data_IF_160557323410
#
_entry.id   IF_160557323410
#
_cell.length_a   1.000
_cell.length_b   1.000
_cell.length_c   1.000
_cell.angle_alpha   90.00
_cell.angle_beta   90.00
_cell.angle_gamma   90.00
#
_symmetry.space_group_name_H-M   'P 1'
#
loop_
_entity.id
_entity.type
_entity.pdbx_description
1 polymer ?
#
# COMPACT_ATOMS: atom_id res chain seq x y z
N UNK A 1 -29.16 8.98 15.34
CA UNK A 1 -28.98 9.44 14.29
C UNK A 1 -28.22 9.29 13.15
N UNK A 2 -28.62 8.49 11.94
CA UNK A 2 -27.35 7.95 10.79
C UNK A 2 -26.62 9.27 10.09
N UNK A 3 -25.37 9.06 10.59
CA UNK A 3 -24.81 10.23 8.88
C UNK A 3 -23.98 9.54 8.28
N UNK A 4 -24.21 9.66 6.95
CA UNK A 4 -23.56 9.18 5.58
C UNK A 4 -22.87 9.83 5.60
N UNK A 5 -21.80 9.67 5.34
CA UNK A 5 -20.17 10.77 4.83
C UNK A 5 -19.75 10.44 3.86
N UNK A 6 -20.00 10.83 2.30
CA UNK A 6 -19.22 10.60 1.09
C UNK A 6 -17.43 10.83 1.49
N UNK A 7 -16.89 9.95 1.49
CA UNK A 7 -15.63 9.84 1.34
C UNK A 7 -15.02 10.36 0.05
N UNK A 8 -14.05 11.69 0.66
CA UNK A 8 -13.95 12.29 -1.31
C UNK A 8 -13.02 11.22 -1.99
N UNK A 9 -13.59 11.06 -3.15
CA UNK A 9 -13.46 9.95 -4.57
C UNK A 9 -12.13 10.02 -4.56
N UNK A 10 -11.29 9.10 -4.33
CA UNK A 10 -10.20 8.31 -4.73
C UNK A 10 -10.42 8.78 -6.42
N UNK A 11 -9.58 9.37 -7.24
CA UNK A 11 -9.80 9.88 -8.49
C UNK A 11 -10.08 8.48 -9.08
N UNK A 12 -10.68 8.38 -10.10
CA UNK A 12 -10.75 6.89 -10.98
C UNK A 12 -9.62 7.06 -11.34
N UNK A 13 -8.36 7.95 -11.87
CA UNK A 13 -7.44 7.87 -12.82
C UNK A 13 -6.12 6.79 -11.58
N UNK A 14 -6.33 7.01 -10.15
CA UNK A 14 -5.58 5.86 -9.14
C UNK A 14 -6.11 4.05 -9.48
N UNK A 15 -7.67 4.31 -9.64
CA UNK A 15 -8.11 2.67 -10.00
C UNK A 15 -7.39 2.31 -11.57
N UNK A 16 -7.37 3.22 -12.19
CA UNK A 16 -7.06 2.92 -13.70
C UNK A 16 -5.66 2.14 -13.80
N UNK A 17 -4.89 3.23 -13.11
CA UNK A 17 -3.73 2.87 -12.95
C UNK A 17 -3.36 1.37 -12.13
N UNK A 18 -3.96 1.40 -10.95
CA UNK A 18 -4.32 -0.44 -10.61
C UNK A 18 -4.74 -1.46 -11.54
N UNK A 19 -5.39 -1.05 -12.10
CA UNK A 19 -6.59 -2.02 -13.10
C UNK A 19 -5.17 -2.33 -14.33
N UNK A 20 -4.70 -1.20 -14.78
CA UNK A 20 -3.71 -1.44 -15.61
C UNK A 20 -2.37 -2.03 -15.48
N UNK A 21 -2.22 -2.00 -14.27
CA UNK A 21 -0.76 -2.31 -13.74
C UNK A 21 -1.15 -4.11 -13.13
N UNK A 22 -2.46 -4.64 -12.86
CA UNK A 22 -2.75 -5.82 -12.81
C UNK A 22 -2.89 -6.36 -14.47
N UNK A 23 -3.73 -5.69 -15.32
CA UNK A 23 -3.55 -6.38 -16.09
C UNK A 23 -2.08 -6.26 -17.25
N UNK A 24 -0.72 -5.58 -16.79
CA UNK A 24 0.35 -6.02 -17.34
C UNK A 24 1.26 -6.54 -16.15
N UNK A 25 0.82 -6.75 -15.11
CA UNK A 25 1.02 -8.05 -14.15
C UNK A 25 0.85 -9.42 -14.81
N UNK A 26 -0.50 -9.28 -15.28
CA UNK A 26 -0.94 -10.93 -15.79
C UNK A 26 -0.55 -11.02 -17.23
N UNK A 27 -0.45 -10.11 -17.82
CA UNK A 27 0.31 -10.37 -19.30
C UNK A 27 1.62 -10.47 -19.23
N UNK A 28 2.51 -10.00 -18.04
CA UNK A 28 3.88 -10.27 -17.99
C UNK A 28 4.12 -11.93 -17.81
N UNK A 29 3.23 -12.18 -16.25
CA UNK A 29 3.56 -13.85 -16.08
C UNK A 29 2.79 -14.79 -17.28
N UNK A 30 2.12 -14.26 -18.12
CA UNK A 30 1.47 -15.36 -19.33
C UNK A 30 2.76 -15.37 -20.73
N UNK A 31 3.85 -13.83 -20.12
CA UNK A 31 4.29 -13.92 -21.32
C UNK A 31 6.08 -14.26 -20.85
N UNK A 32 5.97 -14.65 -19.77
CA UNK A 32 7.41 -15.13 -19.13
C UNK A 32 7.82 -15.96 -19.29
N UNK A 33 7.28 -17.06 -20.09
CA UNK A 33 8.51 -18.21 -20.65
C UNK A 33 9.60 -18.19 -21.47
N UNK A 34 9.69 -16.69 -21.77
CA UNK A 34 11.09 -16.84 -22.36
C UNK A 34 11.52 -15.19 -22.78
N UNK A 35 11.64 -14.74 -21.64
CA UNK A 35 12.69 -13.46 -21.94
C UNK A 35 13.99 -14.45 -21.27
N UNK A 36 14.64 -13.70 -21.95
CA UNK A 36 16.35 -14.32 -21.72
C UNK A 36 17.11 -13.53 -20.55
N UNK A 37 17.73 -13.84 -19.65
CA UNK A 37 18.09 -13.45 -18.37
C UNK A 37 19.31 -11.96 -19.29
N UNK A 38 19.47 -11.45 -20.33
CA UNK A 38 20.04 -10.10 -21.47
C UNK A 38 18.99 -9.39 -20.86
N UNK A 39 17.64 -9.79 -21.46
CA UNK A 39 16.65 -8.96 -21.39
C UNK A 39 16.19 -8.10 -19.99
N UNK A 40 16.26 -8.89 -18.97
CA UNK A 40 15.97 -8.53 -17.81
C UNK A 40 16.90 -7.43 -17.43
N UNK A 41 17.97 -7.89 -17.57
CA UNK A 41 18.99 -7.05 -17.13
C UNK A 41 19.32 -5.80 -17.45
N UNK A 42 18.96 -5.44 -18.31
CA UNK A 42 18.52 -4.03 -19.61
C UNK A 42 17.26 -3.69 -18.83
N UNK A 43 16.23 -4.08 -18.71
CA UNK A 43 14.86 -3.23 -18.00
C UNK A 43 15.17 -2.84 -16.90
N UNK A 44 15.94 -3.36 -15.88
CA UNK A 44 16.28 -2.59 -14.71
C UNK A 44 17.46 -1.50 -14.53
N UNK A 45 18.26 -0.95 -15.92
CA UNK A 45 19.34 -0.48 -15.84
C UNK A 45 18.70 0.78 -16.06
N UNK A 46 17.34 1.21 -16.67
CA UNK A 46 16.65 2.08 -16.54
C UNK A 46 15.74 2.75 -15.80
N UNK A 47 15.27 1.84 -14.59
CA UNK A 47 14.30 2.20 -13.58
C UNK A 47 14.79 3.25 -12.50
N UNK A 48 13.97 3.98 -12.56
CA UNK A 48 14.51 5.04 -10.99
C UNK A 48 14.40 4.09 -9.48
N UNK A 49 15.06 4.66 -8.63
CA UNK A 49 15.83 3.75 -7.53
C UNK A 49 14.01 3.77 -6.59
N UNK A 50 13.27 4.50 -6.77
CA UNK A 50 11.82 4.17 -6.40
C UNK A 50 10.86 3.65 -7.17
N UNK A 51 11.05 3.54 -8.54
CA UNK A 51 10.25 2.18 -9.81
C UNK A 51 11.15 0.80 -9.36
N UNK A 52 12.49 0.77 -8.36
CA UNK A 52 13.17 -0.68 -8.08
C UNK A 52 12.01 -1.09 -6.47
N UNK A 53 12.76 -0.50 -5.59
CA UNK A 53 11.71 -0.24 -4.07
C UNK A 53 10.27 -0.60 -4.57
N UNK A 54 9.45 -0.43 -5.58
CA UNK A 54 8.04 0.16 -5.57
C UNK A 54 7.71 -1.30 -5.91
N UNK A 55 8.95 -1.83 -7.11
CA UNK A 55 8.13 -3.37 -7.82
C UNK A 55 8.90 -4.51 -7.19
N UNK A 56 9.65 -4.04 -6.48
CA UNK A 56 10.12 -5.32 -4.91
C UNK A 56 8.88 -5.43 -4.26
N UNK A 57 8.56 -4.25 -3.57
CA UNK A 57 7.24 -4.17 -2.33
C UNK A 57 6.43 -4.70 -3.34
N UNK A 58 5.34 -4.71 -3.99
CA UNK A 58 4.15 -5.22 -5.44
C UNK A 58 4.44 -6.46 -5.12
N UNK A 59 6.39 -7.16 -5.75
CA UNK A 59 5.97 -9.02 -5.14
C UNK A 59 6.07 -9.22 -4.35
N UNK A 60 6.81 -8.21 -3.10
CA UNK A 60 6.63 -9.16 -1.49
C UNK A 60 5.10 -8.98 -1.29
N UNK A 61 4.14 -8.05 -1.74
CA UNK A 61 2.90 -7.99 -1.00
C UNK A 61 2.28 -9.22 -2.04
N UNK A 62 2.05 -9.12 -3.09
CA UNK A 62 1.24 -10.15 -3.70
C UNK A 62 1.40 -11.88 -3.35
N UNK A 63 2.55 -12.18 -3.03
CA UNK A 63 2.91 -13.34 -1.75
C UNK A 63 1.87 -13.43 -0.44
N UNK A 64 1.26 -12.21 -0.24
CA UNK A 64 0.57 -12.20 1.33
C UNK A 64 -0.46 -11.21 1.28
N UNK A 65 -1.12 -11.59 0.08
CA UNK A 65 -2.66 -11.00 -0.19
C UNK A 65 -3.20 -10.34 1.34
N UNK A 66 -2.98 -11.01 2.58
CA UNK A 66 -3.72 -10.37 3.86
C UNK A 66 -3.35 -8.84 4.13
N UNK A 67 -2.30 -8.64 3.49
CA UNK A 67 -1.21 -7.38 4.03
C UNK A 67 -1.34 -6.45 2.39
N UNK A 68 -1.07 -5.15 2.96
CA UNK A 68 -1.68 -3.64 1.89
C UNK A 68 -0.53 -2.66 2.26
N UNK A 69 0.03 -1.85 0.78
CA UNK A 69 0.70 -0.85 1.24
C UNK A 69 -0.31 0.22 1.51
N UNK A 70 0.15 0.87 2.44
CA UNK A 70 -0.39 2.42 3.07
C UNK A 70 0.27 3.88 2.20
N UNK A 71 1.60 3.89 2.70
CA UNK A 71 2.12 4.87 1.88
C UNK A 71 3.97 4.00 2.18
N UNK A 72 4.37 4.54 1.14
CA UNK A 72 5.58 4.42 0.30
C UNK A 72 6.42 6.19 -0.24
N UNK A 73 7.70 5.96 1.06
CA UNK A 73 8.10 7.46 1.00
C UNK A 73 9.60 6.85 1.06
N UNK A 74 10.42 7.72 -0.02
CA UNK A 74 11.90 7.82 0.19
C UNK A 74 12.46 9.67 0.18
N UNK A 75 12.92 9.53 1.15
CA UNK A 75 13.77 11.15 0.89
C UNK A 75 15.28 11.00 0.11
N UNK A 76 15.59 12.07 0.55
CA UNK A 76 16.63 12.67 -0.48
C UNK A 76 18.35 12.01 0.13
N UNK A 77 18.08 11.31 1.12
CA UNK A 77 19.09 10.23 2.38
C UNK A 77 18.64 9.22 1.83
N UNK A 78 18.31 8.44 0.77
CA UNK A 78 17.53 6.96 0.55
C UNK A 78 16.93 6.35 1.27
N UNK A 79 16.48 6.78 2.59
CA UNK A 79 15.67 6.33 3.65
C UNK A 79 14.62 6.44 3.10
N UNK A 80 14.32 5.10 2.77
CA UNK A 80 12.72 4.08 2.34
C UNK A 80 12.05 3.72 3.67
N UNK A 81 10.85 4.45 3.64
CA UNK A 81 10.11 4.03 5.03
C UNK A 81 8.50 3.83 3.97
N UNK A 82 8.14 1.99 4.91
CA UNK A 82 7.36 1.59 4.21
C UNK A 82 5.41 1.26 5.51
N UNK A 83 4.96 2.34 5.36
CA UNK A 83 3.81 1.83 5.93
C UNK A 83 2.71 0.19 5.22
N UNK A 84 2.43 -0.52 6.29
CA UNK A 84 1.63 -1.38 5.70
C UNK A 84 0.87 -1.48 7.10
N UNK A 85 -0.44 -2.13 6.03
CA UNK A 85 -1.67 -2.53 7.06
C UNK A 85 -2.25 -3.99 6.77
N UNK A 86 -2.54 -4.45 7.43
CA UNK A 86 -4.00 -5.67 7.00
C UNK A 86 -5.12 -6.32 7.61
N UNK A 87 -5.51 -7.31 6.73
CA UNK A 87 -7.08 -7.43 7.02
C UNK A 87 -7.45 -7.27 8.52
N UNK A 88 -6.31 -8.52 9.21
CA UNK A 88 -6.44 -8.63 10.41
C UNK A 88 -5.29 -8.02 11.45
N UNK A 89 -4.78 -7.37 10.50
CA UNK A 89 -3.70 -6.34 11.60
C UNK A 89 -2.47 -6.81 10.82
N UNK A 90 -1.42 -6.24 11.38
CA UNK A 90 0.47 -6.63 11.07
C UNK A 90 1.14 -7.00 12.36
N UNK A 91 1.61 -7.92 11.88
CA UNK A 91 2.27 -8.57 12.84
C UNK A 91 4.28 -8.03 12.81
N UNK A 92 4.74 -8.46 13.87
CA UNK A 92 6.05 -7.86 14.09
C UNK A 92 7.14 -9.03 12.55
N UNK A 93 6.64 -9.91 12.48
CA UNK A 93 6.98 -11.20 11.49
C UNK A 93 6.72 -10.81 10.18
N UNK A 94 5.84 -10.49 9.90
CA UNK A 94 5.07 -9.49 8.81
C UNK A 94 6.24 -8.76 8.07
N UNK A 95 6.25 -7.48 9.40
CA UNK A 95 6.99 -6.42 9.14
C UNK A 95 8.85 -7.05 8.84
N UNK A 96 8.87 -7.89 9.45
CA UNK A 96 10.49 -8.51 9.10
C UNK A 96 10.34 -9.19 8.28
N UNK A 97 9.27 -9.97 7.19
CA UNK A 97 9.57 -10.45 6.13
C UNK A 97 9.33 -9.71 5.20
N UNK A 98 8.82 -8.61 5.06
CA UNK A 98 8.54 -7.48 3.88
C UNK A 98 10.29 -6.26 4.18
N UNK A 99 10.67 -6.73 5.04
CA UNK A 99 11.84 -5.71 5.38
C UNK A 99 13.60 -6.53 4.51
N UNK A 100 13.07 -7.93 5.03
CA UNK A 100 13.93 -9.14 3.99
C UNK A 100 14.01 -9.25 2.40
N UNK A 101 12.80 -8.96 2.10
CA UNK A 101 12.27 -9.61 1.09
C UNK A 101 12.80 -8.41 0.16
N UNK A 102 12.30 -6.83 0.68
CA UNK A 102 12.95 -5.87 0.12
C UNK A 102 14.54 -5.68 0.10
N UNK A 103 15.43 -5.78 1.07
CA UNK A 103 17.09 -6.03 1.50
C UNK A 103 17.51 -7.25 0.50
N UNK A 104 16.93 -7.94 0.20
CA UNK A 104 17.43 -9.00 -0.89
C UNK A 104 17.35 -8.71 -2.27
N UNK A 105 16.88 -7.79 -2.16
CA UNK A 105 16.08 -7.62 -3.99
C UNK A 105 16.84 -6.45 -4.31
N UNK A 106 17.19 -5.75 -3.51
CA UNK A 106 17.74 -4.40 -4.00
C UNK A 106 19.51 -4.40 -3.53
N UNK A 107 20.43 -3.56 -4.13
CA UNK A 107 22.06 -3.74 -4.65
C UNK A 107 22.56 -2.49 -3.56
N UNK A 108 23.16 -2.99 -2.26
CA UNK A 108 23.33 -1.55 -1.63
C UNK A 108 24.93 -1.18 -2.06
N UNK A 109 25.58 -2.35 -2.99
CA UNK A 109 26.63 -1.62 -3.75
C UNK A 109 26.26 -0.87 -4.92
N UNK A 110 24.80 -0.58 -5.39
CA UNK A 110 24.79 0.23 -6.76
C UNK A 110 23.92 1.39 -5.72
N UNK A 111 23.06 1.60 -4.47
CA UNK A 111 22.71 2.51 -4.02
C UNK A 111 22.41 2.03 -2.69
N UNK A 112 23.78 2.93 -1.77
CA UNK A 112 23.48 3.06 -0.40
C UNK A 112 22.09 3.28 0.31
N UNK A 113 20.95 2.38 1.65
CA UNK A 113 19.68 2.73 1.67
C UNK A 113 19.53 2.36 2.80
N UNK A 114 18.70 3.30 3.69
CA UNK A 114 18.59 2.38 4.53
C UNK A 114 17.06 2.27 4.63
N UNK A 115 15.89 1.44 5.15
CA UNK A 115 14.86 0.83 5.53
C UNK A 115 14.03 0.66 6.81
N UNK A 116 13.21 1.47 6.65
CA UNK A 116 11.91 1.03 7.70
C UNK A 116 10.91 0.71 7.07
N UNK A 117 10.37 -0.39 8.23
CA UNK A 117 9.26 -1.11 7.85
C UNK A 117 8.38 -1.05 8.91
N UNK A 118 6.84 -0.30 9.23
CA UNK A 118 6.26 0.04 10.23
C UNK A 118 4.70 -0.47 9.83
N UNK A 119 3.85 -1.21 10.68
CA UNK A 119 2.40 -0.75 10.18
C UNK A 119 1.92 0.40 10.87
N UNK A 120 0.54 0.95 10.27
CA UNK A 120 0.27 1.96 10.27
C UNK A 120 -0.49 2.03 11.79
N UNK A 121 -0.23 3.03 12.91
CA UNK A 121 -0.60 3.01 13.81
C UNK A 121 -2.25 3.02 14.20
N UNK A 122 -2.88 2.90 15.21
CA UNK A 122 -3.97 3.18 15.90
C UNK A 122 -4.69 4.73 15.33
N UNK A 123 -4.12 5.21 16.10
CA UNK A 123 -4.20 6.65 15.67
C UNK A 123 -3.61 8.02 14.49
N UNK A 124 -3.38 6.65 13.48
CA UNK A 124 -3.39 6.78 11.67
C UNK A 124 -4.46 7.33 10.93
N UNK A 125 -4.37 8.10 10.34
CA UNK A 125 -5.63 8.75 9.56
C UNK A 125 -6.16 7.40 8.68
N UNK A 126 -7.35 6.79 8.35
CA UNK A 126 -7.92 6.36 7.52
C UNK A 126 -7.42 6.17 5.91
N UNK A 127 -6.48 5.67 4.44
CA UNK A 127 -6.88 5.90 3.39
C UNK A 127 -6.91 5.60 2.74
N UNK A 128 -7.64 4.28 2.91
CA UNK A 128 -7.70 3.44 2.08
C UNK A 128 -9.11 2.33 2.24
N UNK A 129 -10.30 1.99 1.65
CA UNK A 129 -11.27 1.62 1.69
C UNK A 129 -11.20 -0.05 2.05
N UNK A 130 -10.19 -0.67 1.85
CA UNK A 130 -9.94 -2.11 3.12
C UNK A 130 -9.52 -1.68 4.49
N UNK A 131 -9.22 -0.38 4.97
CA UNK A 131 -9.02 -0.14 6.07
C UNK A 131 -10.25 0.22 6.36
N UNK A 132 -11.15 0.82 5.76
CA UNK A 132 -12.74 1.35 6.66
C UNK A 132 -13.14 -0.22 6.66
N UNK A 133 -13.24 -1.03 5.67
CA UNK A 133 -14.11 -2.23 5.89
C UNK A 133 -13.92 -2.69 6.48
N UNK A 134 -12.28 -3.45 7.36
CA UNK A 134 -11.58 -3.96 7.89
C UNK A 134 -12.06 -3.14 9.92
N UNK A 135 -12.36 -2.09 9.76
CA UNK A 135 -13.06 -1.14 11.03
C UNK A 135 -14.28 -0.95 11.45
N UNK A 136 -14.88 -2.23 10.37
CA UNK A 136 -16.93 -1.98 10.85
C UNK A 136 -16.76 -2.88 12.12
N UNK A 137 -17.81 -1.65 12.86
CA UNK A 137 -17.97 -1.78 14.34
C UNK A 137 -17.39 -1.41 15.31
N UNK A 138 -16.40 -0.42 15.18
CA UNK A 138 -15.76 0.06 15.21
C UNK A 138 -15.70 1.96 15.80
N UNK A 139 -15.41 2.43 16.92
CA UNK A 139 -15.86 3.68 17.07
C UNK A 139 -14.53 4.34 16.38
N UNK A 140 -15.17 5.19 15.42
CA UNK A 140 -13.99 6.06 14.69
C UNK A 140 -14.21 7.92 15.57
N UNK A 141 -12.95 8.56 15.13
CA UNK A 141 -12.92 9.89 15.03
C UNK A 141 -12.98 10.51 14.02
N UNK A 142 -13.57 11.25 13.44
CA UNK A 142 -14.14 11.41 12.10
C UNK A 142 -13.93 13.33 12.20
N UNK A 143 -13.42 14.23 11.26
CA UNK A 143 -13.14 15.38 11.12
C UNK A 143 -13.39 15.64 9.80
N UNK A 144 -14.40 16.34 10.22
CA UNK A 144 -15.35 16.55 8.96
C UNK A 144 -15.11 17.96 8.05
N UNK A 145 -15.60 18.66 7.12
CA UNK A 145 -14.91 19.66 6.51
C UNK A 145 -15.21 21.19 6.86
N UNK A 146 -16.10 20.79 7.66
CA UNK A 146 -16.45 22.07 9.25
C UNK A 146 -15.38 21.78 10.14
N UNK A 147 -14.74 21.58 9.90
CA UNK A 147 -13.35 21.37 11.19
C UNK A 147 -14.57 20.74 12.40
N UNK A 148 -15.54 20.03 12.74
CA UNK A 148 -16.03 19.63 13.52
C UNK A 148 -15.89 17.92 13.58
N UNK A 149 -15.00 17.35 14.88
CA UNK A 149 -14.92 16.00 15.21
C UNK A 149 -16.07 15.33 15.67
N UNK A 150 -16.36 14.27 15.11
CA UNK A 150 -17.42 13.86 15.77
C UNK A 150 -16.86 12.22 15.88
N UNK A 151 -17.31 11.75 16.93
CA UNK A 151 -17.06 10.34 17.58
C UNK A 151 -18.09 9.59 16.82
N UNK A 152 -18.07 8.15 16.11
CA UNK A 152 -18.87 7.75 15.82
C UNK A 152 -19.06 6.40 15.44
N UNK A 153 -19.87 5.52 15.79
CA UNK A 153 -19.46 4.04 15.15
C UNK A 153 -19.67 3.59 13.90
N UNK A 154 -18.77 3.31 13.25
CA UNK A 154 -18.71 2.41 11.77
C UNK A 154 -19.42 1.32 11.72
N UNK A 155 -20.42 1.31 10.85
CA UNK A 155 -21.73 0.67 10.59
C UNK A 155 -21.77 -0.17 9.50
N UNK A 156 -21.38 0.69 8.34
CA UNK A 156 -20.83 0.35 6.85
C UNK A 156 -20.03 1.04 6.26
N UNK A 157 -19.22 0.31 5.34
CA UNK A 157 -18.35 1.29 4.17
C UNK A 157 -17.92 0.39 3.05
N UNK A 158 -18.26 1.36 1.95
CA UNK A 158 -18.26 0.97 0.48
C UNK A 158 -16.87 1.41 0.05
N UNK A 159 -17.13 1.47 -1.26
CA UNK A 159 -16.21 2.24 -2.14
C UNK A 159 -16.37 3.99 -2.32
N UNK A 160 -17.89 4.23 -1.93
CA UNK A 160 -18.11 5.71 -2.16
C UNK A 160 -18.17 6.55 -0.94
N UNK A 161 -18.70 5.83 0.11
CA UNK A 161 -19.41 6.17 1.71
C UNK A 161 -18.99 5.54 2.53
N UNK A 162 -19.04 5.48 3.77
CA UNK A 162 -19.15 5.24 5.30
C UNK A 162 -20.31 5.70 6.05
N UNK A 163 -21.08 4.84 6.75
CA UNK A 163 -21.88 5.60 7.25
C UNK A 163 -21.95 4.89 8.84
N UNK A 164 -22.06 6.40 9.79
CA UNK A 164 -21.54 6.30 11.16
C UNK A 164 -22.90 6.08 11.68
N UNK A 165 -23.18 5.68 12.66
CA UNK A 165 -24.19 5.81 13.88
C UNK A 165 -23.76 6.18 15.69
#
# INVERSE_FOLDING_TARGET
MNYTIKVQKISKLTMFFLIQKNLYICNVIKGQRIMRHAQRASFYKNMTFKSKVQQVLDAALTEREHLFLIDLSINEANKISVILDGDSGVNLQDCIDISRAVENNLDREEQDFSLEVASAGVSSPLKLVRQYKKNIGRTLKVKTTSSEEIEAKLTMADDEKITLE
#
